data_IF_889234143778
#
_entry.id   IF_889234143778
#
_cell.length_a   1.000
_cell.length_b   1.000
_cell.length_c   1.000
_cell.angle_alpha   90.00
_cell.angle_beta   90.00
_cell.angle_gamma   90.00
#
_symmetry.space_group_name_H-M   'P 1'
#
loop_
_entity.id
_entity.type
_entity.pdbx_description
1 polymer ?
#
# COMPACT_ATOMS: atom_id res chain seq x y z
N UNK A 1 3.18 -21.77 -0.49
CA UNK A 1 1.53 -21.25 -0.56
C UNK A 1 1.29 -20.50 -1.81
N UNK A 2 0.19 -20.38 -2.41
CA UNK A 2 0.27 -19.31 -3.73
C UNK A 2 -0.58 -18.20 -2.78
N UNK A 3 -0.45 -16.71 -3.47
CA UNK A 3 -1.36 -15.69 -3.21
C UNK A 3 -3.15 -15.73 -3.37
N UNK A 4 -3.31 -15.41 -2.45
CA UNK A 4 -5.61 -15.61 -2.39
C UNK A 4 -5.66 -14.42 -1.96
N UNK A 5 -7.23 -14.00 -1.95
CA UNK A 5 -8.07 -13.38 -0.87
C UNK A 5 -7.18 -13.52 0.54
N UNK A 6 -7.34 -12.06 1.44
CA UNK A 6 -7.43 -12.52 3.02
C UNK A 6 -8.38 -13.19 3.65
N UNK A 7 -8.06 -14.06 4.40
CA UNK A 7 -9.03 -15.18 4.98
C UNK A 7 -9.90 -14.71 6.40
N UNK A 8 -10.34 -14.16 6.48
CA UNK A 8 -11.26 -13.71 7.89
C UNK A 8 -12.17 -14.72 8.29
N UNK A 9 -12.45 -14.40 9.71
CA UNK A 9 -13.81 -15.03 10.60
C UNK A 9 -14.96 -13.97 10.13
N UNK A 10 -16.11 -15.35 10.51
CA UNK A 10 -17.51 -15.03 9.69
C UNK A 10 -17.82 -13.24 10.21
N UNK A 11 -17.52 -12.77 11.56
CA UNK A 11 -17.40 -11.36 11.77
C UNK A 11 -16.76 -10.83 10.92
N UNK A 12 -15.88 -10.91 10.89
CA UNK A 12 -14.83 -9.67 10.12
C UNK A 12 -15.30 -9.82 8.60
N UNK A 13 -15.69 -11.12 8.43
CA UNK A 13 -16.07 -11.12 6.57
C UNK A 13 -17.10 -10.01 6.81
N UNK A 14 -18.35 -10.44 7.44
CA UNK A 14 -19.46 -9.44 7.26
C UNK A 14 -19.39 -7.78 7.21
N UNK A 15 -18.44 -7.57 8.28
CA UNK A 15 -18.07 -5.92 8.42
C UNK A 15 -17.22 -5.87 7.22
N UNK A 16 -16.03 -6.56 6.77
CA UNK A 16 -15.24 -5.74 5.71
C UNK A 16 -15.85 -6.08 4.37
N UNK A 17 -17.24 -6.50 4.16
CA UNK A 17 -17.45 -6.80 2.87
C UNK A 17 -18.43 -5.49 2.90
N UNK A 18 -19.31 -5.52 3.65
CA UNK A 18 -20.16 -3.79 4.18
C UNK A 18 -19.66 -2.93 4.04
N UNK A 19 -18.22 -2.82 4.33
CA UNK A 19 -17.07 -1.52 3.90
C UNK A 19 -16.94 -1.54 2.06
N UNK A 20 -16.41 -2.75 2.13
CA UNK A 20 -15.91 -2.87 0.41
C UNK A 20 -16.80 -2.28 -0.81
N UNK A 21 -18.35 -2.59 -0.11
CA UNK A 21 -19.42 -2.07 -1.02
C UNK A 21 -19.88 -0.47 -1.01
N UNK A 22 -19.51 -0.15 0.55
CA UNK A 22 -19.74 1.20 0.88
C UNK A 22 -19.12 2.03 -0.20
N UNK A 23 -20.27 2.85 -1.19
CA UNK A 23 -19.48 3.67 -1.96
C UNK A 23 -18.99 5.07 -1.28
N UNK A 24 -18.91 4.73 -0.32
CA UNK A 24 -17.36 5.99 0.12
C UNK A 24 -16.06 5.85 0.13
N UNK A 25 -16.20 4.73 0.68
CA UNK A 25 -14.86 3.79 0.61
C UNK A 25 -14.26 3.57 -0.58
N UNK A 26 -15.64 3.33 -1.52
CA UNK A 26 -15.32 2.78 -2.98
C UNK A 26 -14.40 4.35 -3.55
N UNK A 27 -14.93 5.66 -3.31
CA UNK A 27 -14.53 6.84 -3.30
C UNK A 27 -13.43 7.19 -3.21
N UNK A 28 -12.82 6.35 -2.00
CA UNK A 28 -11.66 7.04 -1.34
C UNK A 28 -10.60 5.35 -1.95
N UNK A 29 -11.03 4.91 -2.11
CA UNK A 29 -9.82 3.90 -2.86
C UNK A 29 -9.48 4.45 -4.43
N UNK A 30 -10.46 4.97 -5.42
CA UNK A 30 -10.04 5.69 -6.16
C UNK A 30 -9.69 6.76 -6.42
N UNK A 31 -9.62 7.84 -5.02
CA UNK A 31 -9.18 9.06 -4.68
C UNK A 31 -7.66 8.75 -4.76
N UNK A 32 -6.82 7.62 -4.16
CA UNK A 32 -5.73 7.01 -3.85
C UNK A 32 -4.98 6.86 -4.91
N UNK A 33 -6.04 6.13 -5.92
CA UNK A 33 -5.70 5.67 -7.38
C UNK A 33 -5.41 6.80 -7.84
N UNK A 34 -6.11 7.87 -8.21
CA UNK A 34 -6.07 9.21 -8.91
C UNK A 34 -4.73 9.79 -8.19
N UNK A 35 -4.54 9.63 -7.54
CA UNK A 35 -3.76 10.98 -6.22
C UNK A 35 -2.18 9.93 -6.70
N UNK A 36 -2.12 8.51 -6.80
CA UNK A 36 -0.79 7.56 -7.16
C UNK A 36 -0.39 7.98 -8.82
N UNK A 37 -1.70 7.94 -9.47
CA UNK A 37 -1.28 8.05 -11.24
C UNK A 37 -1.23 9.63 -11.05
N UNK A 38 -1.47 10.67 -10.42
CA UNK A 38 -1.09 11.96 -10.64
C UNK A 38 0.01 12.57 -10.02
N UNK A 39 0.26 11.76 -8.64
CA UNK A 39 2.00 12.40 -8.01
C UNK A 39 3.27 11.51 -8.61
N UNK A 40 2.76 10.00 -8.97
CA UNK A 40 3.94 8.88 -9.89
C UNK A 40 3.46 8.14 -10.82
N UNK A 41 2.98 8.65 -11.79
CA UNK A 41 2.15 7.83 -13.06
C UNK A 41 3.21 6.58 -13.31
N UNK A 42 4.66 6.32 -13.47
CA UNK A 42 5.28 5.26 -13.21
C UNK A 42 5.47 4.35 -12.61
N UNK A 43 5.10 4.56 -11.40
CA UNK A 43 4.96 3.38 -10.08
C UNK A 43 3.91 3.39 -10.17
N UNK A 44 2.44 4.20 -10.40
CA UNK A 44 1.32 3.63 -10.54
C UNK A 44 1.06 2.46 -11.85
N UNK A 45 1.30 2.95 -13.02
CA UNK A 45 1.48 2.03 -14.43
C UNK A 45 2.07 0.74 -13.94
N UNK A 46 3.07 0.51 -12.76
CA UNK A 46 4.18 -0.96 -12.15
C UNK A 46 3.04 -1.35 -11.91
N UNK A 47 2.37 -0.64 -11.15
CA UNK A 47 1.53 -1.53 -9.30
C UNK A 47 -0.13 -1.84 -10.64
N UNK A 48 -0.64 -1.21 -11.58
CA UNK A 48 -1.39 -1.52 -12.12
C UNK A 48 -1.20 -2.88 -13.15
N UNK A 49 0.24 -3.07 -13.55
CA UNK A 49 0.62 -3.75 -14.93
C UNK A 49 0.77 -5.33 -14.05
N UNK A 50 0.68 -5.32 -12.56
CA UNK A 50 0.77 -6.32 -11.54
C UNK A 50 -0.51 -7.15 -11.09
N UNK A 51 -1.29 -5.90 -11.20
CA UNK A 51 -2.83 -5.93 -10.88
C UNK A 51 -3.53 -7.39 -12.30
N UNK A 52 -3.01 -6.64 -13.08
CA UNK A 52 -3.35 -7.43 -14.61
C UNK A 52 -2.99 -8.96 -14.58
N UNK A 53 -1.54 -9.19 -14.47
CA UNK A 53 -0.74 -10.67 -14.10
C UNK A 53 -1.44 -11.34 -13.05
N UNK A 54 -2.09 -10.21 -12.31
CA UNK A 54 -2.17 -11.39 -11.16
C UNK A 54 -3.90 -12.09 -11.63
N UNK A 55 -4.75 -10.86 -11.84
CA UNK A 55 -5.95 -11.23 -12.89
C UNK A 55 -6.21 -12.00 -13.75
N UNK A 56 -5.12 -11.75 -14.69
CA UNK A 56 -4.77 -13.43 -15.53
C UNK A 56 -4.44 -14.41 -15.31
N UNK A 57 -3.60 -14.62 -14.24
CA UNK A 57 -2.76 -15.64 -13.94
C UNK A 57 -4.38 -16.56 -12.94
N UNK A 58 -4.92 -16.22 -12.30
CA UNK A 58 -5.75 -16.67 -11.11
C UNK A 58 -7.26 -15.73 -11.39
N UNK A 59 -8.28 -15.64 -12.19
CA UNK A 59 -9.62 -14.95 -12.31
C UNK A 59 -10.31 -15.04 -11.43
N UNK A 60 -10.16 -16.14 -10.51
CA UNK A 60 -10.83 -16.76 -9.18
C UNK A 60 -10.30 -15.42 -7.40
N UNK A 61 -9.78 -14.59 -8.60
CA UNK A 61 -8.78 -13.26 -7.17
C UNK A 61 -9.83 -12.54 -7.04
N UNK A 62 -10.59 -11.94 -6.00
CA UNK A 62 -11.62 -11.36 -5.91
C UNK A 62 -10.93 -10.01 -5.51
N UNK A 63 -10.54 -8.79 -5.71
CA UNK A 63 -10.46 -7.17 -5.65
C UNK A 63 -11.04 -6.36 -4.35
N UNK A 64 -10.46 -6.24 -3.89
CA UNK A 64 -11.05 -5.00 -2.66
C UNK A 64 -12.22 -4.00 -3.51
N UNK A 65 -11.24 -3.17 -4.50
CA UNK A 65 -12.43 -2.42 -5.09
C UNK A 65 -11.92 -2.87 -6.30
N UNK A 66 -12.85 -2.58 -7.41
CA UNK A 66 -12.46 -2.96 -8.73
C UNK A 66 -11.63 -1.54 -9.45
N UNK A 67 -11.20 -1.76 -10.34
CA UNK A 67 -9.96 -1.18 -10.66
C UNK A 67 -8.84 -0.67 -10.05
N UNK A 68 -8.62 -0.65 -8.75
CA UNK A 68 -7.46 -0.11 -7.56
C UNK A 68 -6.13 -0.60 -8.46
N UNK A 69 -5.20 -0.08 -7.93
CA UNK A 69 -3.95 -0.44 -8.02
C UNK A 69 -3.31 -1.26 -6.97
N UNK A 70 -4.40 -1.08 -5.49
CA UNK A 70 -4.06 -1.77 -4.69
C UNK A 70 -4.38 -3.38 -3.92
N UNK A 71 -4.07 -4.04 -3.71
CA UNK A 71 -4.11 -5.33 -4.26
C UNK A 71 -5.26 -5.24 -2.35
N UNK A 72 -4.63 -4.59 -1.43
CA UNK A 72 -4.82 -4.83 -0.04
C UNK A 72 -4.74 -3.59 0.95
N UNK A 73 -6.04 -3.81 1.18
CA UNK A 73 -6.89 -2.30 2.12
C UNK A 73 -7.10 -2.66 3.46
N UNK A 74 -6.68 -1.73 4.53
CA UNK A 74 -7.32 -2.51 6.09
C UNK A 74 -8.17 -1.17 6.42
N UNK A 75 -9.20 -1.66 7.18
CA UNK A 75 -10.15 -0.29 7.99
C UNK A 75 -9.60 -0.46 9.56
N UNK A 76 -8.74 0.17 9.72
CA UNK A 76 -8.47 0.35 11.34
C UNK A 76 -9.40 0.90 11.93
N UNK A 77 -10.05 0.45 12.86
CA UNK A 77 -11.39 0.88 13.81
C UNK A 77 -10.81 1.82 15.08
N UNK A 78 -11.31 2.63 15.55
CA UNK A 78 -11.35 3.39 16.75
C UNK A 78 -11.90 2.89 17.84
N UNK A 79 -12.24 3.93 18.65
CA UNK A 79 -12.42 5.50 18.04
C UNK A 79 -11.30 6.22 18.29
N UNK A 80 -10.00 5.92 19.02
CA UNK A 80 -8.50 6.39 18.92
C UNK A 80 -7.22 5.34 18.49
N UNK A 81 -7.73 5.46 16.87
CA UNK A 81 -6.74 4.79 16.13
C UNK A 81 -5.59 5.23 16.69
N UNK A 82 -4.45 4.65 16.85
CA UNK A 82 -2.56 4.98 17.33
C UNK A 82 -2.24 3.80 16.54
N UNK A 83 -1.02 4.21 16.37
CA UNK A 83 -0.17 3.89 15.32
C UNK A 83 1.39 4.07 16.39
N UNK A 84 2.27 3.17 16.73
CA UNK A 84 3.43 3.14 17.71
C UNK A 84 4.43 2.98 16.14
N UNK A 85 5.44 3.90 16.27
CA UNK A 85 6.61 3.77 15.22
C UNK A 85 7.11 2.43 14.65
N UNK A 86 6.84 2.47 13.06
CA UNK A 86 6.89 1.15 12.79
C UNK A 86 7.26 1.25 11.23
N UNK A 87 7.60 0.02 10.70
CA UNK A 87 7.43 -0.38 9.25
C UNK A 87 6.58 -1.00 8.59
N UNK A 88 5.68 -0.48 7.42
CA UNK A 88 5.43 -1.75 6.87
C UNK A 88 5.90 -2.85 6.09
N UNK A 89 6.94 -3.58 6.07
CA UNK A 89 8.36 -4.25 5.97
C UNK A 89 7.67 -5.21 5.20
N UNK A 90 6.85 -5.79 5.33
CA UNK A 90 5.79 -6.64 3.95
C UNK A 90 5.55 -6.10 2.49
N UNK A 91 5.67 -4.73 2.50
CA UNK A 91 5.20 -4.39 1.49
C UNK A 91 6.00 -4.23 0.18
N UNK A 92 5.72 -3.51 -0.66
CA UNK A 92 6.90 -2.96 -1.36
C UNK A 92 8.23 -1.71 -1.05
N UNK A 93 8.92 -2.14 -1.23
CA UNK A 93 10.05 -1.19 -0.81
C UNK A 93 9.81 0.50 -1.08
N UNK A 94 10.11 0.32 -2.27
CA UNK A 94 9.74 1.54 -2.96
C UNK A 94 8.34 1.52 -3.58
N UNK A 95 7.58 1.15 -2.98
CA UNK A 95 6.48 1.38 -3.15
C UNK A 95 5.84 2.07 -2.36
N UNK A 96 4.50 2.79 -2.88
CA UNK A 96 3.17 3.59 -1.78
C UNK A 96 2.53 2.59 -1.49
N UNK A 97 1.91 3.72 -0.22
CA UNK A 97 0.65 2.98 0.59
C UNK A 97 0.01 4.10 0.59
N UNK A 98 -1.55 4.40 0.71
CA UNK A 98 -2.18 5.05 0.93
C UNK A 98 -2.82 5.73 2.24
N UNK A 99 -2.74 6.42 2.82
CA UNK A 99 -3.47 6.34 4.06
C UNK A 99 -4.57 7.61 4.05
N UNK A 100 -6.07 7.14 4.82
CA UNK A 100 -7.06 8.37 4.73
C UNK A 100 -6.92 8.19 6.24
N UNK A 101 -6.92 9.34 6.96
CA UNK A 101 -7.35 9.68 8.23
C UNK A 101 -8.83 9.91 8.32
N UNK A 102 -9.41 9.57 9.08
CA UNK A 102 -10.89 9.46 9.05
C UNK A 102 -11.58 10.10 10.34
N UNK A 103 -12.87 10.49 10.77
CA UNK A 103 -13.31 11.06 11.94
C UNK A 103 -13.63 12.27 12.42
N UNK A 104 -13.48 12.55 13.27
CA UNK A 104 -13.88 14.09 14.23
C UNK A 104 -12.46 14.15 15.09
N UNK A 105 -11.53 15.30 14.82
CA UNK A 105 -9.84 15.73 15.86
C UNK A 105 -9.90 16.82 15.13
N UNK A 106 -9.25 17.57 16.28
CA UNK A 106 -8.94 18.93 15.50
C UNK A 106 -7.31 18.37 15.47
N UNK A 107 -7.14 18.59 13.65
CA UNK A 107 -5.67 18.66 13.44
C UNK A 107 -4.93 19.21 13.78
N UNK A 108 -4.48 20.49 14.45
CA UNK A 108 -4.14 20.86 14.93
C UNK A 108 -3.25 20.76 16.36
N UNK A 109 -4.20 20.08 17.06
CA UNK A 109 -4.44 19.52 18.88
C UNK A 109 -4.10 17.71 18.93
N UNK A 110 -3.88 17.16 17.60
CA UNK A 110 -3.97 15.68 17.44
C UNK A 110 -3.82 15.29 16.42
N UNK A 111 -3.57 13.57 16.73
CA UNK A 111 -3.33 12.86 14.99
C UNK A 111 -2.71 12.91 14.13
N UNK A 112 -1.85 13.85 14.43
CA UNK A 112 -0.76 14.04 13.50
C UNK A 112 -0.05 13.04 12.67
N UNK A 113 0.57 12.91 11.33
CA UNK A 113 1.28 12.18 11.24
C UNK A 113 2.89 12.23 11.17
N UNK A 114 3.44 11.04 12.23
CA UNK A 114 4.82 11.78 12.02
C UNK A 114 5.84 10.41 11.23
N UNK A 115 6.61 11.52 9.85
CA UNK A 115 8.19 10.47 9.70
C UNK A 115 8.61 10.50 10.14
N UNK A 116 10.12 9.62 10.45
CA UNK A 116 10.68 9.82 11.53
C UNK A 116 11.94 9.74 10.83
N UNK A 117 12.50 8.92 9.83
CA UNK A 117 13.40 9.22 8.92
C UNK A 117 13.76 10.32 8.23
N UNK A 118 12.52 11.36 8.13
CA UNK A 118 12.28 12.74 7.11
C UNK A 118 12.49 13.14 8.28
N UNK A 119 12.38 12.98 9.37
CA UNK A 119 12.21 14.50 10.65
C UNK A 119 11.09 15.04 10.33
N UNK A 120 10.00 14.83 9.66
CA UNK A 120 8.72 15.68 9.57
C UNK A 120 7.63 15.15 10.43
N UNK A 121 7.08 15.88 11.17
CA UNK A 121 5.68 15.91 11.66
C UNK A 121 4.51 16.86 10.92
N UNK A 122 4.00 15.95 10.28
CA UNK A 122 3.00 16.71 9.20
C UNK A 122 1.49 16.29 9.94
N UNK A 123 0.98 17.88 9.77
CA UNK A 123 -0.47 17.97 10.22
C UNK A 123 -1.32 17.44 9.05
N UNK A 124 -2.38 16.34 9.80
CA UNK A 124 -3.05 15.18 9.04
C UNK A 124 -4.29 15.29 9.50
N UNK A 125 -4.98 16.74 8.41
CA UNK A 125 -6.70 16.67 8.98
C UNK A 125 -7.72 15.61 8.03
N UNK A 126 -8.81 15.20 9.39
CA UNK A 126 -9.95 14.12 9.41
C UNK A 126 -10.07 14.08 7.13
N UNK A 127 -10.68 13.35 6.29
CA UNK A 127 -10.50 13.56 5.32
C UNK A 127 -9.68 13.46 4.45
N UNK A 128 -8.78 14.04 4.88
CA UNK A 128 -7.23 13.83 3.75
C UNK A 128 -6.73 12.79 3.77
N UNK A 129 -5.61 12.75 2.25
CA UNK A 129 -5.64 11.42 2.20
C UNK A 129 -3.76 11.73 1.47
N UNK A 130 -2.51 10.97 2.39
CA UNK A 130 -1.28 10.89 2.22
C UNK A 130 -0.85 9.25 1.49
N UNK A 131 0.09 9.54 0.49
CA UNK A 131 0.81 8.23 -0.30
C UNK A 131 2.18 8.61 0.56
N UNK A 132 3.20 7.23 1.17
CA UNK A 132 4.36 7.58 1.43
C UNK A 132 5.03 5.60 1.49
N UNK A 133 6.18 5.72 0.90
CA UNK A 133 6.82 4.33 0.69
C UNK A 133 7.14 4.10 2.49
N UNK A 134 6.18 3.35 2.53
CA UNK A 134 5.42 2.75 4.32
C UNK A 134 5.93 1.56 4.48
N UNK A 135 7.03 0.94 3.81
CA UNK A 135 8.07 -0.48 3.18
C UNK A 135 9.37 0.33 3.76
N UNK A 136 9.88 1.51 3.86
CA UNK A 136 11.11 2.36 4.08
C UNK A 136 11.31 3.40 5.18
N UNK A 137 10.26 3.97 5.16
CA UNK A 137 9.92 5.27 5.55
C UNK A 137 8.84 5.02 7.85
N UNK A 138 9.60 4.78 8.70
CA UNK A 138 9.29 4.35 9.88
C UNK A 138 8.68 5.89 10.06
N UNK A 139 7.26 5.30 10.47
CA UNK A 139 5.85 6.10 10.56
C UNK A 139 5.10 6.03 11.77
N UNK A 140 4.48 7.33 12.52
CA UNK A 140 3.51 6.83 13.03
C UNK A 140 2.42 7.79 13.19
N UNK A 141 1.16 7.37 14.09
CA UNK A 141 0.61 8.68 14.48
C UNK A 141 0.21 9.04 16.00
N UNK A 142 0.02 10.42 16.25
CA UNK A 142 -0.08 11.06 17.39
C UNK A 142 -1.45 10.67 18.69
N UNK A 143 -1.73 10.51 19.38
CA UNK A 143 -2.79 10.43 20.08
C UNK A 143 -3.93 11.65 19.61
N UNK A 144 -4.82 11.60 20.00
CA UNK A 144 -6.33 12.80 19.47
C UNK A 144 -6.79 12.61 21.32
N UNK A 145 -7.21 14.04 21.65
CA UNK A 145 -7.95 14.01 22.74
C UNK A 145 -9.20 12.95 22.70
N UNK A 146 -9.64 13.17 24.50
CA UNK A 146 -10.57 11.85 24.74
C UNK A 146 -11.55 11.99 23.94
N UNK A 147 -12.30 13.04 24.10
CA UNK A 147 -13.79 13.40 23.37
C UNK A 147 -13.64 12.88 21.45
N UNK A 148 -12.74 12.98 21.01
CA UNK A 148 -12.73 13.11 19.97
C UNK A 148 -12.38 11.85 19.41
N UNK A 149 -12.98 11.61 17.96
CA UNK A 149 -12.80 10.49 16.98
C UNK A 149 -11.42 10.13 15.90
N UNK A 150 -10.94 9.04 16.31
CA UNK A 150 -9.59 8.96 15.37
C UNK A 150 -9.75 7.39 14.40
N UNK A 151 -9.96 7.22 12.60
CA UNK A 151 -10.08 6.07 12.46
C UNK A 151 -8.93 5.95 11.59
N UNK A 152 -8.66 5.06 10.58
CA UNK A 152 -7.68 5.40 9.46
C UNK A 152 -8.30 4.44 8.68
N UNK A 153 -8.57 4.49 7.14
CA UNK A 153 -7.98 3.85 5.62
C UNK A 153 -6.80 3.56 5.14
N UNK A 154 -6.69 2.36 4.99
CA UNK A 154 -5.21 2.28 4.43
C UNK A 154 -5.28 1.44 3.16
N UNK A 155 -4.86 1.93 2.04
CA UNK A 155 -4.46 0.72 1.14
C UNK A 155 -3.36 0.19 0.44
N UNK A 156 -2.12 -0.74 0.34
CA UNK A 156 -1.44 -1.05 0.04
C UNK A 156 -1.18 -2.15 -1.29
N UNK A 157 -0.11 -2.64 -1.34
CA UNK A 157 0.38 -3.89 -2.19
C UNK A 157 1.72 -4.57 -1.39
N UNK A 158 1.42 -5.72 -0.83
CA UNK A 158 2.50 -6.83 -0.42
C UNK A 158 3.60 -7.10 -1.46
N UNK A 159 5.13 -6.77 -0.88
CA UNK A 159 5.82 -7.25 -1.87
C UNK A 159 6.28 -8.33 -2.66
N UNK A 160 5.72 -9.57 -1.64
CA UNK A 160 5.57 -10.78 -2.05
C UNK A 160 4.38 -10.69 -3.52
N UNK A 161 3.72 -10.36 -3.41
CA UNK A 161 3.36 -10.35 -4.95
C UNK A 161 3.84 -9.68 -6.14
N UNK A 162 4.87 -9.37 -6.02
CA UNK A 162 5.82 -8.60 -6.77
C UNK A 162 6.49 -9.71 -7.39
N UNK A 163 7.03 -10.64 -6.32
CA UNK A 163 8.24 -11.36 -6.58
C UNK A 163 7.83 -12.50 -6.75
N UNK A 164 6.14 -12.69 -6.09
CA UNK A 164 5.48 -14.28 -7.08
C UNK A 164 5.70 -13.86 -8.69
N UNK A 165 4.59 -12.69 -8.84
CA UNK A 165 5.00 -12.68 -10.86
C UNK A 165 5.83 -12.44 -11.20
N UNK A 166 7.34 -11.96 -10.39
CA UNK A 166 8.97 -11.91 -11.12
C UNK A 166 8.81 -13.62 -11.76
N UNK A 167 9.03 -14.13 -10.26
CA UNK A 167 9.11 -15.59 -10.78
C UNK A 167 8.71 -16.48 -11.27
N UNK A 168 7.45 -15.86 -12.63
CA UNK A 168 6.44 -16.96 -13.29
C UNK A 168 5.46 -17.48 -12.58
N UNK A 169 4.98 -16.59 -11.17
CA UNK A 169 3.87 -17.07 -10.39
C UNK A 169 4.37 -18.57 -9.71
N UNK A 170 5.19 -18.36 -9.20
CA UNK A 170 5.69 -19.43 -7.94
C UNK A 170 7.26 -18.75 -6.90
N UNK A 171 6.60 -19.42 -5.67
CA UNK A 171 7.60 -18.65 -4.90
C UNK A 171 9.05 -18.66 -5.29
N UNK A 172 9.36 -18.31 -4.14
CA UNK A 172 10.81 -17.79 -4.11
C UNK A 172 11.79 -19.31 -4.10
N UNK A 173 11.41 -20.12 -3.10
CA UNK A 173 12.06 -21.63 -3.07
C UNK A 173 11.91 -22.42 -4.21
N UNK A 174 10.41 -21.99 -5.41
CA UNK A 174 10.03 -23.00 -6.10
C UNK A 174 11.63 -22.63 -7.60
N UNK A 175 11.32 -21.27 -7.40
CA UNK A 175 11.97 -20.42 -8.22
C UNK A 175 13.94 -21.11 -8.15
N UNK A 176 14.22 -21.27 -6.90
CA UNK A 176 15.33 -21.24 -6.27
C UNK A 176 15.67 -22.66 -7.04
N UNK A 177 14.87 -23.59 -7.24
CA UNK A 177 15.07 -25.40 -7.06
C UNK A 177 15.05 -25.54 -8.88
N UNK A 178 13.94 -24.37 -9.48
CA UNK A 178 14.08 -24.88 -10.65
C UNK A 178 14.52 -23.98 -11.87
N UNK A 179 15.20 -22.91 -11.54
CA UNK A 179 15.61 -21.76 -12.17
C UNK A 179 17.60 -22.51 -12.87
N UNK A 180 17.76 -22.02 -13.28
CA UNK A 180 18.93 -22.50 -14.96
C UNK A 180 19.87 -21.45 -13.85
N UNK A 181 21.34 -21.55 -14.11
CA UNK A 181 22.67 -21.46 -13.40
C UNK A 181 22.43 -20.06 -13.87
N UNK A 182 21.67 -19.80 -15.39
CA UNK A 182 22.12 -17.76 -15.86
C UNK A 182 20.87 -17.08 -15.31
N UNK A 183 19.75 -17.76 -15.30
CA UNK A 183 18.24 -17.37 -14.62
C UNK A 183 19.08 -16.68 -13.14
N UNK A 184 19.70 -17.08 -12.38
CA UNK A 184 19.91 -16.95 -10.94
C UNK A 184 20.91 -15.88 -11.08
N UNK A 185 21.83 -16.21 -11.98
CA UNK A 185 23.03 -14.95 -12.34
C UNK A 185 22.43 -13.94 -12.63
N UNK A 186 21.27 -13.58 -13.47
CA UNK A 186 20.66 -12.95 -13.80
C UNK A 186 19.67 -11.68 -13.14
N UNK A 187 19.16 -12.44 -11.94
CA UNK A 187 18.54 -12.20 -10.32
C UNK A 187 19.26 -12.28 -9.84
N UNK A 188 20.31 -12.49 -9.33
CA UNK A 188 21.28 -11.92 -8.82
C UNK A 188 21.83 -10.72 -8.98
N UNK A 189 22.24 -9.96 -10.29
CA UNK A 189 22.24 -8.92 -11.18
C UNK A 189 21.38 -8.01 -10.41
N UNK A 190 20.31 -7.83 -11.40
CA UNK A 190 18.91 -6.93 -11.14
C UNK A 190 19.01 -7.18 -9.47
N UNK A 191 18.63 -7.84 -8.78
CA UNK A 191 18.74 -7.15 -7.32
C UNK A 191 20.20 -6.28 -7.17
N UNK A 192 20.95 -5.83 -7.43
CA UNK A 192 22.03 -5.09 -6.73
C UNK A 192 21.31 -3.96 -7.33
N UNK A 193 20.33 -3.62 -8.72
CA UNK A 193 20.30 -2.35 -9.35
C UNK A 193 19.07 -2.21 -9.02
N UNK A 194 18.08 -3.59 -8.50
CA UNK A 194 16.39 -3.15 -8.28
C UNK A 194 16.03 -1.99 -7.08
N UNK A 195 16.75 -1.56 -6.48
CA UNK A 195 16.73 -0.49 -5.75
C UNK A 195 16.66 1.29 -6.62
N UNK A 196 17.51 1.08 -7.25
CA UNK A 196 17.72 1.95 -8.18
C UNK A 196 16.64 2.43 -9.61
N UNK A 197 16.50 1.29 -9.89
CA UNK A 197 15.24 0.87 -10.85
C UNK A 197 13.74 1.45 -9.83
N UNK A 198 13.53 0.87 -8.98
CA UNK A 198 12.59 1.21 -7.94
C UNK A 198 12.43 2.78 -7.75
N UNK A 199 13.27 3.68 -7.19
CA UNK A 199 13.74 4.88 -6.97
C UNK A 199 13.56 5.75 -8.46
N UNK A 200 13.89 5.46 -9.35
CA UNK A 200 13.78 5.88 -10.50
C UNK A 200 12.50 5.86 -11.13
N UNK A 201 11.15 5.09 -10.36
CA UNK A 201 10.09 4.97 -10.93
C UNK A 201 9.24 6.45 -10.13
N UNK A 202 9.82 7.09 -9.25
CA UNK A 202 9.17 8.19 -8.48
C UNK A 202 9.46 9.69 -9.47
N UNK A 203 8.33 10.39 -9.38
CA UNK A 203 8.40 11.81 -9.60
C UNK A 203 9.35 12.58 -9.89
N UNK A 204 9.86 13.06 -10.38
CA UNK A 204 10.81 14.32 -9.50
C UNK A 204 9.72 15.58 -9.24
N UNK A 205 10.24 16.31 -8.68
CA UNK A 205 9.62 18.51 -8.65
C UNK A 205 9.10 18.52 -10.39
N UNK A 206 10.18 18.41 -10.80
CA UNK A 206 10.56 19.21 -12.58
C UNK A 206 8.99 18.53 -12.84
N UNK A 207 9.66 16.85 -12.50
CA UNK A 207 8.47 16.14 -13.85
C UNK A 207 6.81 16.60 -13.47
N UNK A 208 6.34 17.25 -12.38
CA UNK A 208 5.03 17.17 -11.34
C UNK A 208 4.60 18.89 -11.95
N UNK A 209 5.98 19.61 -12.37
CA UNK A 209 5.40 21.59 -12.93
C UNK A 209 4.80 21.17 -14.41
N UNK A 210 4.48 20.45 -15.25
CA UNK A 210 3.81 20.73 -16.62
C UNK A 210 2.41 21.04 -16.24
#
# INVERSE_FOLDING_TARGET
MEPGCLLNNVANTRVTDRFLQDIRFQLLAKWADLLFFLFAPLLAAFYQSQVDDLTLWKPSLVWNFVGSVFAACTFNFGPHTITLPHLDFGNLSWGWCAITALGWFDPDLGGHLILWDLKLVIRFPPGSTILIPSAIICHSNVPIRPHEKRFSFTQYTAGGLFRWIRNGFQTDEAFENTATKEEKRERAEEAKTRWEKGVAMYSTVDSLRT
#
